data_IF_617978870408
#
_entry.id   IF_617978870408
#
_cell.length_a   1.000
_cell.length_b   1.000
_cell.length_c   1.000
_cell.angle_alpha   90.00
_cell.angle_beta   90.00
_cell.angle_gamma   90.00
#
_symmetry.space_group_name_H-M   'P 1'
#
loop_
_entity.id
_entity.type
_entity.pdbx_description
1 polymer ?
#
# COMPACT_ATOMS: atom_id res chain seq x y z
N UNK A 1 -44.95 18.79 24.31
CA UNK A 1 -43.57 18.17 24.08
C UNK A 1 -42.47 18.65 24.65
N UNK A 2 -41.93 17.68 25.80
CA UNK A 2 -41.10 18.37 26.62
C UNK A 2 -39.61 18.52 26.03
N UNK A 3 -39.39 19.86 25.93
CA UNK A 3 -37.88 19.83 25.26
C UNK A 3 -36.66 19.56 26.27
N UNK A 4 -36.26 18.69 26.14
CA UNK A 4 -35.17 18.06 26.93
C UNK A 4 -33.66 18.97 26.89
N UNK A 5 -33.89 20.12 28.38
CA UNK A 5 -32.63 20.81 28.33
C UNK A 5 -31.17 19.90 28.85
N UNK A 6 -30.75 19.86 27.33
CA UNK A 6 -29.24 18.80 27.78
C UNK A 6 -28.42 19.31 28.31
N UNK A 7 -27.61 19.30 29.43
CA UNK A 7 -26.80 19.82 30.18
C UNK A 7 -25.70 20.21 29.50
N UNK A 8 -25.15 21.60 29.77
CA UNK A 8 -23.57 22.03 28.85
C UNK A 8 -22.61 20.76 28.74
N UNK A 9 -22.25 20.55 29.89
CA UNK A 9 -21.49 19.25 30.32
C UNK A 9 -21.51 18.48 29.24
N UNK A 10 -22.61 17.43 29.39
CA UNK A 10 -23.01 16.63 28.28
C UNK A 10 -23.13 16.80 26.73
N UNK A 11 -23.51 18.14 26.50
CA UNK A 11 -22.91 18.65 25.12
C UNK A 11 -21.79 19.11 24.76
N UNK A 12 -20.84 19.21 25.54
CA UNK A 12 -19.44 19.97 25.50
C UNK A 12 -18.50 18.22 25.38
N UNK A 13 -19.38 17.24 25.87
CA UNK A 13 -18.35 15.70 26.31
C UNK A 13 -18.97 14.76 24.77
N UNK A 14 -20.32 15.46 24.07
CA UNK A 14 -20.50 14.62 22.63
C UNK A 14 -19.46 15.46 21.47
N UNK A 15 -19.75 16.54 21.91
CA UNK A 15 -18.43 17.14 20.75
C UNK A 15 -17.16 16.91 20.78
N UNK A 16 -16.73 16.62 21.93
CA UNK A 16 -15.04 16.30 21.76
C UNK A 16 -14.68 14.68 21.54
N UNK A 17 -16.09 13.54 21.79
CA UNK A 17 -16.22 11.92 21.11
C UNK A 17 -16.12 12.55 19.27
N UNK A 18 -17.56 13.79 18.99
CA UNK A 18 -17.13 13.44 17.30
C UNK A 18 -15.97 14.44 17.00
N UNK A 19 -14.93 15.32 17.58
CA UNK A 19 -13.93 15.52 17.26
C UNK A 19 -12.85 14.39 16.73
N UNK A 20 -12.79 13.86 18.03
CA UNK A 20 -11.60 12.15 18.46
C UNK A 20 -12.22 11.74 17.54
N UNK A 21 -13.39 11.52 17.42
CA UNK A 21 -13.56 10.28 15.53
C UNK A 21 -13.39 10.82 14.19
N UNK A 22 -13.58 12.03 14.11
CA UNK A 22 -13.47 12.50 12.71
C UNK A 22 -12.32 12.68 12.60
N UNK A 23 -11.22 12.86 13.30
CA UNK A 23 -9.91 12.60 13.01
C UNK A 23 -9.03 11.23 12.16
N UNK A 24 -9.35 10.09 12.65
CA UNK A 24 -8.95 8.72 12.46
C UNK A 24 -9.65 8.51 11.09
N UNK A 25 -11.11 9.31 10.48
CA UNK A 25 -11.74 9.22 9.58
C UNK A 25 -10.62 9.49 8.48
N UNK A 26 -10.33 10.59 8.76
CA UNK A 26 -9.38 11.53 7.67
C UNK A 26 -8.09 10.76 7.37
N UNK A 27 -7.54 9.56 8.32
CA UNK A 27 -6.39 8.69 7.98
C UNK A 27 -7.41 7.77 7.42
N UNK A 28 -8.03 6.86 7.79
CA UNK A 28 -8.34 5.72 6.94
C UNK A 28 -9.07 6.31 5.49
N UNK A 29 -9.17 7.08 5.31
CA UNK A 29 -9.63 8.21 3.95
C UNK A 29 -8.40 7.97 2.58
N UNK A 30 -7.38 8.39 3.74
CA UNK A 30 -6.24 8.77 3.20
C UNK A 30 -5.52 7.45 2.51
N UNK A 31 -5.75 6.14 2.47
CA UNK A 31 -5.02 4.87 1.72
C UNK A 31 -5.92 3.74 1.58
N UNK A 32 -7.07 4.17 0.63
CA UNK A 32 -7.56 3.38 0.32
C UNK A 32 -7.14 2.41 -0.99
N UNK A 33 -6.35 3.34 -1.83
CA UNK A 33 -5.29 2.74 -2.68
C UNK A 33 -3.77 2.62 -2.29
N UNK A 34 -3.56 1.12 -2.96
CA UNK A 34 -2.09 0.82 -2.92
C UNK A 34 -1.80 1.52 -4.38
N UNK A 35 -0.81 2.09 -3.75
CA UNK A 35 0.10 3.11 -5.03
C UNK A 35 0.28 1.15 -6.22
N UNK A 36 0.20 1.40 -7.47
CA UNK A 36 -0.03 0.52 -8.41
C UNK A 36 1.92 0.14 -8.51
N UNK A 37 2.67 1.28 -8.45
CA UNK A 37 4.19 0.88 -7.80
C UNK A 37 4.49 -0.18 -7.47
N UNK A 38 4.16 -0.45 -5.61
CA UNK A 38 4.44 -1.82 -5.22
C UNK A 38 4.18 -3.11 -6.00
N UNK A 39 3.21 -2.85 -7.06
CA UNK A 39 2.94 -4.62 -7.93
C UNK A 39 4.51 -4.55 -8.56
N UNK A 40 5.49 -2.96 -8.81
CA UNK A 40 6.10 -3.26 -9.43
C UNK A 40 6.91 -3.58 -8.34
N UNK A 41 7.95 -5.09 -8.60
CA UNK A 41 8.90 -5.15 -7.35
C UNK A 41 9.76 -4.29 -7.51
N UNK A 42 10.52 -3.83 -8.60
CA UNK A 42 11.45 -2.62 -8.53
C UNK A 42 11.15 -1.49 -7.66
N UNK A 43 10.43 -1.10 -7.27
CA UNK A 43 9.91 0.12 -6.57
C UNK A 43 9.24 -0.08 -5.08
N UNK A 44 9.42 -1.24 -4.44
CA UNK A 44 9.07 -1.59 -3.32
C UNK A 44 9.67 -0.74 -2.28
N UNK A 45 9.84 -0.42 -1.20
CA UNK A 45 10.54 0.19 -0.14
C UNK A 45 11.31 -0.88 0.27
N UNK A 46 12.49 -0.87 0.64
CA UNK A 46 13.39 -1.17 1.55
C UNK A 46 14.95 -1.71 0.95
N UNK A 47 15.46 -0.46 -0.50
CA UNK A 47 16.28 -0.78 -0.90
C UNK A 47 16.22 -1.27 -2.28
N UNK A 48 17.60 -1.80 -2.75
CA UNK A 48 17.31 -2.27 -4.08
C UNK A 48 17.13 -3.74 -3.91
N UNK A 49 16.12 -4.09 -5.08
CA UNK A 49 15.64 -5.37 -5.46
C UNK A 49 16.56 -6.68 -6.31
N UNK A 50 16.48 -7.83 -5.30
CA UNK A 50 17.16 -8.86 -6.87
C UNK A 50 16.52 -8.90 -7.99
N UNK A 51 17.48 -8.81 -8.80
CA UNK A 51 17.04 -8.76 -10.45
C UNK A 51 17.05 -6.64 -10.77
N UNK A 52 16.72 -6.04 -10.09
CA UNK A 52 16.49 -4.55 -10.25
C UNK A 52 17.55 -3.82 -10.40
N UNK A 53 18.06 -2.94 -11.52
CA UNK A 53 18.74 -2.24 -12.09
C UNK A 53 18.60 -1.00 -11.29
N UNK A 54 20.13 -0.22 -10.79
CA UNK A 54 19.77 0.96 -9.97
C UNK A 54 19.63 2.22 -10.68
N UNK A 55 19.50 2.25 -12.41
CA UNK A 55 18.78 2.94 -12.93
C UNK A 55 17.95 2.51 -13.71
N UNK A 56 17.06 3.25 -13.51
CA UNK A 56 15.42 2.92 -13.54
C UNK A 56 15.08 2.86 -15.34
N UNK A 57 15.52 3.21 -15.96
CA UNK A 57 15.89 3.25 -17.44
C UNK A 57 16.29 1.92 -18.41
N UNK A 58 16.85 1.45 -17.28
CA UNK A 58 17.43 0.25 -17.76
C UNK A 58 17.15 -1.11 -17.84
N UNK A 59 17.41 -1.82 -18.41
CA UNK A 59 16.35 -3.44 -18.07
C UNK A 59 17.12 -3.99 -16.79
N UNK A 60 16.18 -5.21 -16.98
CA UNK A 60 16.02 -5.55 -15.32
C UNK A 60 17.67 -6.51 -15.33
N UNK A 61 17.99 -6.88 -14.32
CA UNK A 61 19.28 -7.66 -14.06
C UNK A 61 19.13 -8.79 -13.91
N UNK A 62 19.99 -9.99 -13.97
CA UNK A 62 19.81 -10.91 -13.21
C UNK A 62 19.54 -10.94 -12.13
N UNK A 63 18.73 -11.96 -11.45
CA UNK A 63 18.15 -11.88 -10.29
C UNK A 63 19.28 -12.92 -9.11
N UNK A 64 19.40 -13.89 -10.20
CA UNK A 64 20.27 -14.58 -9.07
C UNK A 64 21.81 -15.35 -9.96
N UNK A 65 23.24 -15.58 -9.22
CA UNK A 65 24.13 -16.20 -9.91
C UNK A 65 24.16 -17.21 -11.09
N UNK A 66 23.04 -17.86 -10.56
CA UNK A 66 22.23 -19.35 -11.41
C UNK A 66 22.53 -19.37 -12.67
N UNK A 67 23.59 -19.21 -13.68
CA UNK A 67 23.31 -19.61 -14.99
C UNK A 67 22.27 -20.47 -15.02
N UNK A 68 21.50 -21.12 -14.82
CA UNK A 68 20.41 -22.30 -15.28
C UNK A 68 19.39 -21.49 -15.90
N UNK A 69 19.77 -21.45 -17.37
CA UNK A 69 19.03 -20.96 -18.31
C UNK A 69 17.72 -22.03 -18.94
N UNK A 70 17.19 -21.77 -19.76
CA UNK A 70 16.22 -22.57 -20.28
C UNK A 70 16.86 -23.60 -21.17
N UNK A 71 16.27 -24.81 -20.54
CA UNK A 71 17.23 -25.98 -21.49
C UNK A 71 16.13 -26.66 -22.87
N UNK A 72 15.05 -26.22 -22.46
CA UNK A 72 13.99 -26.42 -23.20
C UNK A 72 13.04 -25.17 -23.12
N UNK A 73 12.63 -24.72 -24.20
CA UNK A 73 11.29 -23.79 -24.49
C UNK A 73 10.07 -23.52 -23.49
N UNK A 74 9.83 -25.16 -24.12
CA UNK A 74 8.58 -25.55 -23.39
C UNK A 74 8.20 -25.42 -22.55
N UNK A 75 9.62 -25.82 -21.30
CA UNK A 75 9.90 -25.83 -19.55
C UNK A 75 10.03 -24.18 -18.83
N UNK A 76 10.10 -23.81 -20.00
CA UNK A 76 10.26 -21.78 -19.14
C UNK A 76 9.55 -21.25 -19.94
N UNK A 77 8.51 -21.23 -20.51
CA UNK A 77 7.05 -20.82 -21.01
C UNK A 77 6.36 -21.02 -20.31
N UNK A 78 6.62 -20.15 -19.02
CA UNK A 78 5.47 -20.09 -17.59
C UNK A 78 3.87 -19.73 -18.90
N UNK A 79 2.78 -19.32 -18.45
CA UNK A 79 1.72 -19.34 -18.49
C UNK A 79 1.69 -19.02 -17.22
N UNK A 80 1.46 -16.90 -16.97
CA UNK A 80 0.98 -17.25 -15.62
C UNK A 80 -0.86 -15.98 -16.61
N UNK A 81 -1.66 -17.30 -16.27
CA UNK A 81 -3.06 -16.23 -16.43
C UNK A 81 -3.47 -14.85 -15.67
#
# INVERSE_FOLDING_TARGET
MAMVKLPTRLCLCIFFFVLLGAAELQQAAASRYVDYGVLNPCKRPGGLHKGCHPNPKAPMVQANPYTRGCTKSTHCRRYTD
#
